data_IF_653379921235
#
_entry.id   IF_653379921235
#
_cell.length_a   1.000
_cell.length_b   1.000
_cell.length_c   1.000
_cell.angle_alpha   90.00
_cell.angle_beta   90.00
_cell.angle_gamma   90.00
#
_symmetry.space_group_name_H-M   'P 1'
#
loop_
_entity.id
_entity.type
_entity.pdbx_description
1 polymer ?
#
# COMPACT_ATOMS: atom_id res chain seq x y z
N UNK A 1 -11.54 22.36 38.08
CA UNK A 1 -11.69 21.75 36.51
C UNK A 1 -9.81 21.46 36.19
N UNK A 2 -9.04 20.75 36.99
CA UNK A 2 -7.87 20.01 36.17
C UNK A 2 -7.68 18.46 36.20
N UNK A 3 -8.41 17.83 37.02
CA UNK A 3 -7.85 16.91 37.06
C UNK A 3 -8.72 15.58 35.90
N UNK A 4 -9.49 16.54 34.76
CA UNK A 4 -9.98 15.48 34.09
C UNK A 4 -9.46 15.16 32.85
N UNK A 5 -8.59 16.21 32.20
CA UNK A 5 -7.57 15.99 31.04
C UNK A 5 -6.68 15.09 31.55
N UNK A 6 -5.59 15.46 32.59
CA UNK A 6 -4.73 14.80 32.89
C UNK A 6 -4.94 13.21 33.08
N UNK A 7 -6.08 12.70 33.06
CA UNK A 7 -6.64 11.15 33.30
C UNK A 7 -6.75 10.55 31.45
N UNK A 8 -6.90 11.68 30.68
CA UNK A 8 -7.37 11.06 29.57
C UNK A 8 -6.12 10.80 28.89
N UNK A 9 -5.13 11.96 29.31
CA UNK A 9 -3.77 11.46 28.63
C UNK A 9 -2.65 10.81 29.43
N UNK A 10 -3.17 9.54 30.05
CA UNK A 10 -1.77 8.99 30.64
C UNK A 10 -1.15 8.92 29.00
N UNK A 11 0.57 8.06 29.22
CA UNK A 11 1.23 7.66 28.28
C UNK A 11 0.78 6.45 27.62
N UNK A 12 -0.01 5.50 28.37
CA UNK A 12 -0.27 4.29 28.63
C UNK A 12 -1.45 4.75 27.64
N UNK A 13 -2.35 5.21 27.59
CA UNK A 13 -3.70 5.97 26.81
C UNK A 13 -3.46 6.52 25.74
N UNK A 14 -2.02 7.08 25.68
CA UNK A 14 -1.39 7.78 24.05
C UNK A 14 -0.99 6.40 23.39
N UNK A 15 0.27 5.76 24.17
CA UNK A 15 0.96 4.60 23.51
C UNK A 15 -0.52 3.38 22.66
N UNK A 16 -1.90 3.16 23.16
CA UNK A 16 -2.75 2.58 23.21
C UNK A 16 -3.74 2.80 21.51
N UNK A 17 -3.67 4.78 21.86
CA UNK A 17 -4.04 5.13 20.59
C UNK A 17 -3.34 4.83 19.61
N UNK A 18 -2.15 5.65 20.00
CA UNK A 18 -1.21 5.65 18.32
C UNK A 18 -1.06 3.96 17.67
N UNK A 19 -0.65 2.31 18.43
CA UNK A 19 -1.12 1.50 18.27
C UNK A 19 -2.32 1.05 17.35
N UNK A 20 -3.39 1.50 17.54
CA UNK A 20 -5.06 2.07 17.42
C UNK A 20 -5.15 2.25 15.92
N UNK A 21 -4.04 4.01 16.03
CA UNK A 21 -3.80 4.22 14.52
C UNK A 21 -3.25 3.78 13.94
N UNK A 22 -2.01 3.10 14.05
CA UNK A 22 -1.05 2.62 13.06
C UNK A 22 -1.39 1.34 12.63
N UNK A 23 -2.42 0.91 13.48
CA UNK A 23 -3.02 -0.49 12.97
C UNK A 23 -4.30 -0.27 11.82
N UNK A 24 -4.92 0.82 12.03
CA UNK A 24 -6.02 0.86 11.16
C UNK A 24 -5.54 2.03 9.93
N UNK A 25 -3.95 2.34 9.67
CA UNK A 25 -3.69 2.81 8.89
C UNK A 25 -2.64 2.29 7.56
N UNK A 26 -1.86 1.01 8.56
CA UNK A 26 -1.62 0.15 7.79
C UNK A 26 -2.45 -0.67 7.01
N UNK A 27 -3.73 -1.03 8.01
CA UNK A 27 -4.55 -1.50 7.14
C UNK A 27 -5.45 -1.28 6.22
N UNK A 28 -5.36 0.24 5.64
CA UNK A 28 -6.29 1.04 5.30
C UNK A 28 -5.01 0.76 4.23
N UNK A 29 -3.85 0.99 4.20
CA UNK A 29 -2.68 0.74 3.31
C UNK A 29 -2.16 -1.08 2.12
N UNK A 30 -3.17 -1.53 2.95
CA UNK A 30 -3.00 -2.71 2.86
C UNK A 30 -3.94 -2.99 1.55
N UNK A 31 -5.33 -2.63 1.88
CA UNK A 31 -6.34 -2.37 1.04
C UNK A 31 -5.98 -1.84 0.03
N UNK A 32 -5.52 -0.56 -0.07
CA UNK A 32 -4.50 0.24 -1.30
C UNK A 32 -3.78 -0.35 -2.37
N UNK A 33 -2.73 -1.09 -1.51
CA UNK A 33 -2.21 -1.89 -2.58
C UNK A 33 -2.90 -2.85 -2.95
N UNK A 34 -3.66 -3.71 -2.61
CA UNK A 34 -4.07 -4.68 -2.91
C UNK A 34 -5.01 -4.20 -4.03
N UNK A 35 -5.97 -3.34 -4.15
CA UNK A 35 -6.76 -2.76 -4.77
C UNK A 35 -5.90 -2.56 -6.36
N UNK A 36 -4.81 -1.82 -6.27
CA UNK A 36 -3.76 -1.36 -7.48
C UNK A 36 -3.83 -2.43 -7.86
N UNK A 37 -2.78 -3.46 -7.30
CA UNK A 37 -2.48 -4.34 -7.72
C UNK A 37 -3.23 -5.61 -9.02
N UNK A 38 -4.56 -5.44 -7.84
CA UNK A 38 -5.97 -6.14 -8.80
C UNK A 38 -6.05 -5.48 -10.14
N UNK A 39 -6.58 -3.91 -9.97
CA UNK A 39 -6.39 -3.41 -11.18
C UNK A 39 -5.56 -3.08 -12.21
N UNK A 40 -4.36 -2.99 -11.72
CA UNK A 40 -3.22 -3.55 -12.50
C UNK A 40 -3.29 -5.07 -13.54
N UNK A 41 -3.08 -5.84 -12.26
CA UNK A 41 -3.14 -7.08 -12.93
C UNK A 41 -4.41 -7.24 -14.21
N UNK A 42 -6.06 -6.48 -14.14
CA UNK A 42 -6.68 -6.77 -14.90
C UNK A 42 -6.72 -5.76 -16.28
N UNK A 43 -5.88 -4.21 -15.98
CA UNK A 43 -5.41 -3.57 -16.62
C UNK A 43 -4.73 -4.56 -18.08
N UNK A 44 -3.69 -5.23 -17.58
CA UNK A 44 -2.98 -5.81 -18.73
C UNK A 44 -2.69 -7.73 -18.74
N UNK A 45 -4.34 -7.86 -17.98
CA UNK A 45 -4.44 -9.09 -18.35
C UNK A 45 -3.48 -10.13 -18.00
N UNK A 46 -2.81 -9.77 -16.85
CA UNK A 46 -1.49 -10.64 -16.54
C UNK A 46 -1.04 -10.59 -15.52
N UNK A 47 -0.03 -11.00 -14.35
CA UNK A 47 0.46 -10.79 -12.98
C UNK A 47 1.48 -9.92 -13.44
N UNK A 48 1.65 -9.49 -12.37
CA UNK A 48 2.81 -7.97 -12.36
C UNK A 48 3.98 -9.18 -12.83
N UNK A 49 4.39 -9.99 -12.31
CA UNK A 49 5.57 -10.93 -12.69
C UNK A 49 5.83 -11.19 -13.88
N UNK A 50 4.66 -11.90 -14.62
CA UNK A 50 4.48 -11.74 -16.63
C UNK A 50 4.46 -10.88 -16.97
N UNK A 51 3.98 -9.30 -16.61
CA UNK A 51 4.40 -8.10 -17.16
C UNK A 51 5.92 -7.93 -17.02
N UNK A 52 6.61 -8.02 -16.69
CA UNK A 52 8.34 -7.93 -16.03
C UNK A 52 8.93 -8.86 -16.80
N UNK A 53 8.28 -9.62 -16.78
CA UNK A 53 9.66 -11.10 -17.36
C UNK A 53 8.90 -11.08 -19.64
N UNK A 54 7.91 -10.24 -19.31
CA UNK A 54 7.62 -10.24 -21.11
C UNK A 54 8.12 -8.89 -21.55
N UNK A 55 8.52 -8.17 -20.77
CA UNK A 55 9.35 -6.83 -20.75
C UNK A 55 8.52 -6.10 -21.89
N UNK A 56 6.74 -6.44 -21.20
CA UNK A 56 5.75 -5.42 -20.85
C UNK A 56 5.95 -3.98 -21.78
N UNK A 57 6.78 -3.40 -20.91
CA UNK A 57 7.13 -1.90 -20.38
C UNK A 57 7.64 -1.35 -22.30
N UNK A 58 8.33 -2.49 -22.99
CA UNK A 58 9.25 -2.20 -23.99
C UNK A 58 8.07 -2.71 -25.28
N UNK A 59 7.54 -3.52 -25.08
CA UNK A 59 6.55 -4.26 -25.86
C UNK A 59 5.61 -2.74 -26.34
N UNK A 60 4.97 -2.30 -25.15
CA UNK A 60 4.07 -1.51 -25.31
C UNK A 60 4.77 -0.04 -25.89
N UNK A 61 6.10 0.55 -25.96
CA UNK A 61 6.45 1.38 -27.03
C UNK A 61 6.84 2.37 -25.62
N UNK A 62 7.50 2.26 -24.32
CA UNK A 62 7.68 3.07 -23.86
C UNK A 62 7.22 4.36 -23.24
N UNK A 63 6.03 4.15 -23.04
CA UNK A 63 4.82 5.08 -23.36
C UNK A 63 5.15 5.90 -21.64
N UNK A 64 5.12 6.82 -21.27
CA UNK A 64 4.93 7.33 -19.72
C UNK A 64 4.06 6.87 -18.94
N UNK A 65 2.58 6.43 -19.39
CA UNK A 65 1.62 5.68 -18.94
C UNK A 65 1.72 3.89 -18.08
N UNK A 66 2.77 3.25 -19.25
CA UNK A 66 2.85 2.29 -19.11
C UNK A 66 4.34 2.17 -18.15
N UNK A 67 5.05 3.30 -18.07
CA UNK A 67 6.12 3.19 -17.36
C UNK A 67 5.57 3.53 -15.57
N UNK A 68 4.75 4.50 -15.41
CA UNK A 68 4.02 4.94 -14.67
C UNK A 68 3.16 3.76 -13.91
N UNK A 69 2.51 2.56 -15.22
CA UNK A 69 1.65 1.44 -14.28
C UNK A 69 3.01 0.57 -13.90
N UNK A 70 4.00 0.42 -14.26
CA UNK A 70 4.64 -0.68 -13.83
C UNK A 70 5.34 -0.43 -11.95
N UNK A 71 5.39 0.87 -12.19
CA UNK A 71 6.20 1.19 -10.79
C UNK A 71 5.15 1.69 -9.34
N UNK A 72 3.91 2.19 -10.30
CA UNK A 72 2.55 1.70 -9.24
C UNK A 72 2.32 0.46 -8.59
N UNK A 73 2.72 -0.54 -9.75
CA UNK A 73 2.47 -1.94 -9.48
C UNK A 73 3.60 -2.51 -8.77
N UNK A 74 4.79 -2.18 -9.04
CA UNK A 74 5.60 -2.75 -8.25
C UNK A 74 6.21 -1.84 -6.98
N UNK A 75 5.39 -0.71 -6.48
CA UNK A 75 5.38 -0.37 -5.08
C UNK A 75 4.25 -0.90 -4.42
N UNK A 76 3.29 -1.53 -5.15
CA UNK A 76 1.88 -1.81 -4.55
C UNK A 76 2.43 -3.54 -4.03
N UNK A 77 3.05 -4.34 -4.71
CA UNK A 77 3.67 -5.55 -4.64
C UNK A 77 4.47 -5.61 -3.54
N UNK A 78 5.30 -4.77 -3.42
CA UNK A 78 6.33 -4.39 -2.08
C UNK A 78 6.10 -4.25 -0.61
N UNK A 79 4.70 -3.14 -1.07
CA UNK A 79 3.95 -2.62 -0.24
C UNK A 79 2.80 -3.88 0.98
N UNK A 80 2.50 -5.00 -0.14
CA UNK A 80 1.53 -6.43 0.03
C UNK A 80 2.83 -7.29 1.36
N UNK A 81 3.77 -7.30 0.47
CA UNK A 81 4.94 -8.34 0.65
C UNK A 81 5.41 -7.41 1.84
N UNK A 82 5.89 -6.02 2.33
CA UNK A 82 6.21 -5.41 3.75
C UNK A 82 5.06 -5.69 4.79
N UNK A 83 3.79 -5.60 4.58
CA UNK A 83 3.02 -5.37 5.44
C UNK A 83 2.30 -6.54 5.85
N UNK A 84 2.37 -7.80 5.41
CA UNK A 84 2.07 -9.54 5.66
C UNK A 84 3.25 -10.38 6.10
N UNK A 85 4.32 -9.59 5.65
CA UNK A 85 5.42 -10.53 6.38
C UNK A 85 5.27 -9.91 8.10
#
# INVERSE_FOLDING_TARGET
MVNITRRIISEENIERGMVKLLYNETRRKLVEYELQDRNLAKKYAMSFEEFREMKMIEKLGYTWEVEKDYQNWEIARDGIETIML
#
